data_IF_796885914093
#
_entry.id   IF_796885914093
#
_cell.length_a   1.000
_cell.length_b   1.000
_cell.length_c   1.000
_cell.angle_alpha   90.00
_cell.angle_beta   90.00
_cell.angle_gamma   90.00
#
_symmetry.space_group_name_H-M   'P 1'
#
loop_
_entity.id
_entity.type
_entity.pdbx_description
1 polymer ?
#
# COMPACT_ATOMS: atom_id res chain seq x y z
N UNK A 1 -13.75 -7.22 16.57
CA UNK A 1 -12.39 -8.48 15.61
C UNK A 1 -11.69 -8.18 14.50
N UNK A 2 -10.67 -8.39 14.16
CA UNK A 2 -10.09 -8.09 12.90
C UNK A 2 -9.87 -9.64 11.99
N UNK A 3 -10.62 -9.05 11.00
CA UNK A 3 -9.79 -10.68 9.90
C UNK A 3 -9.13 -10.33 9.01
N UNK A 4 -7.77 -10.98 9.22
CA UNK A 4 -6.32 -10.60 8.67
C UNK A 4 -6.67 -11.77 7.46
N UNK A 5 -6.76 -11.46 5.97
CA UNK A 5 -6.55 -11.94 4.85
C UNK A 5 -4.62 -12.17 4.84
N UNK A 6 -4.01 -12.93 5.30
CA UNK A 6 -2.42 -13.03 4.53
C UNK A 6 -2.66 -13.06 2.64
N UNK A 7 -1.89 -12.10 2.20
CA UNK A 7 -1.08 -12.40 1.07
C UNK A 7 0.04 -12.95 0.52
N UNK A 8 -0.24 -13.63 -0.70
CA UNK A 8 1.47 -13.81 -0.79
C UNK A 8 2.14 -12.96 -1.04
N UNK A 9 3.10 -13.33 -0.83
CA UNK A 9 4.78 -12.66 -1.64
C UNK A 9 5.43 -13.13 -2.48
N UNK A 10 5.31 -12.63 -3.53
CA UNK A 10 5.97 -13.02 -4.80
C UNK A 10 6.94 -11.59 -5.02
N UNK A 11 7.22 -11.77 -6.28
CA UNK A 11 7.99 -11.02 -7.21
C UNK A 11 7.13 -9.73 -7.38
N UNK A 12 5.80 -10.03 -7.44
CA UNK A 12 5.43 -8.76 -8.04
C UNK A 12 4.26 -8.47 -7.05
N UNK A 13 4.67 -8.76 -5.47
CA UNK A 13 4.70 -7.27 -4.46
C UNK A 13 4.32 -8.37 -3.13
N UNK A 14 3.62 -7.71 -1.90
CA UNK A 14 3.05 -7.94 -1.12
C UNK A 14 1.96 -7.55 -0.73
N UNK A 15 0.29 -8.22 -0.63
CA UNK A 15 -0.58 -7.96 -0.31
C UNK A 15 -0.80 -7.90 1.40
N UNK A 16 -1.36 -6.82 1.71
CA UNK A 16 -2.58 -7.20 3.14
C UNK A 16 -4.01 -6.75 2.97
N UNK A 17 -4.43 -7.67 2.87
CA UNK A 17 -6.48 -7.50 3.37
C UNK A 17 -6.85 -7.70 4.35
N UNK A 18 -7.65 -6.48 5.16
CA UNK A 18 -8.08 -6.49 6.79
C UNK A 18 -9.43 -6.40 6.40
N UNK A 19 -10.60 -6.91 7.14
CA UNK A 19 -11.65 -6.58 7.44
C UNK A 19 -12.19 -6.09 9.01
N UNK A 20 -12.52 -5.13 9.41
CA UNK A 20 -13.03 -5.29 11.04
C UNK A 20 -14.55 -5.42 10.86
N UNK A 21 -14.71 -6.05 12.12
CA UNK A 21 -16.34 -7.23 12.41
C UNK A 21 -16.34 -6.83 13.61
N UNK A 22 -17.69 -6.04 13.93
CA UNK A 22 -18.30 -5.77 15.01
C UNK A 22 -18.13 -6.94 15.93
N UNK A 23 -17.92 -7.12 17.20
CA UNK A 23 -17.67 -8.13 18.42
C UNK A 23 -18.88 -8.29 18.33
N UNK A 24 -19.99 -7.27 18.50
CA UNK A 24 -21.87 -7.50 18.64
C UNK A 24 -22.04 -8.71 17.46
N UNK A 25 -21.27 -8.71 16.45
CA UNK A 25 -22.18 -9.59 15.81
C UNK A 25 -21.84 -10.89 15.95
N UNK A 26 -20.97 -11.55 16.72
CA UNK A 26 -20.36 -12.79 17.07
C UNK A 26 -21.56 -13.28 17.95
N UNK A 27 -22.03 -12.63 18.47
CA UNK A 27 -23.12 -13.20 19.48
C UNK A 27 -24.39 -13.43 19.40
N UNK A 28 -25.21 -12.93 18.63
CA UNK A 28 -26.61 -12.79 18.21
C UNK A 28 -27.12 -12.48 16.61
N UNK A 29 -25.91 -12.38 15.82
CA UNK A 29 -26.58 -12.30 14.07
C UNK A 29 -26.44 -13.37 12.94
N UNK A 30 -27.25 -13.49 12.53
CA UNK A 30 -27.38 -14.53 11.44
C UNK A 30 -26.21 -14.02 10.60
N UNK A 31 -25.10 -14.96 10.37
CA UNK A 31 -23.89 -14.80 9.55
C UNK A 31 -24.34 -14.46 8.33
N UNK A 32 -25.12 -14.31 7.30
CA UNK A 32 -25.73 -13.72 6.48
C UNK A 32 -25.74 -12.67 6.55
N UNK A 33 -25.98 -11.70 7.67
CA UNK A 33 -26.41 -10.14 7.19
C UNK A 33 -24.64 -9.86 7.80
N UNK A 34 -23.58 -9.86 8.46
CA UNK A 34 -22.40 -9.79 8.94
C UNK A 34 -21.27 -8.66 7.74
N UNK A 35 -21.64 -7.29 7.49
CA UNK A 35 -21.20 -6.45 6.83
C UNK A 35 -19.76 -6.91 7.23
N UNK A 36 -19.16 -7.26 6.28
CA UNK A 36 -17.44 -6.90 5.89
C UNK A 36 -16.96 -5.94 5.03
N UNK A 37 -16.14 -5.02 5.40
CA UNK A 37 -16.20 -3.91 4.93
C UNK A 37 -14.87 -4.14 4.63
N UNK A 38 -13.95 -4.96 3.54
CA UNK A 38 -12.89 -5.09 3.31
C UNK A 38 -12.05 -3.83 3.39
N UNK A 39 -10.47 -3.35 3.46
CA UNK A 39 -9.58 -2.31 3.65
C UNK A 39 -8.31 -3.16 3.21
N UNK A 40 -7.00 -2.78 2.98
CA UNK A 40 -5.78 -3.35 2.19
C UNK A 40 -5.30 -2.26 1.74
N UNK A 41 -3.42 -2.65 1.52
CA UNK A 41 -2.81 -1.95 0.98
C UNK A 41 -1.91 -3.26 0.40
N UNK A 42 -1.20 -2.92 -1.00
CA UNK A 42 -0.33 -3.21 -1.88
C UNK A 42 1.18 -2.67 -1.86
N UNK A 43 1.82 -3.19 -1.77
CA UNK A 43 3.37 -2.93 -2.36
C UNK A 43 4.19 -4.00 -3.05
N UNK A 44 4.50 -3.03 -4.42
CA UNK A 44 5.04 -3.49 -5.55
C UNK A 44 6.14 -2.90 -5.40
N UNK A 45 7.23 -3.31 -6.83
CA UNK A 45 8.39 -2.98 -7.29
C UNK A 45 7.80 -1.13 -7.88
N UNK A 46 8.56 -0.39 -8.01
CA UNK A 46 8.09 0.58 -9.03
C UNK A 46 8.85 0.41 -10.53
N UNK A 47 8.95 -1.08 -10.68
CA UNK A 47 9.39 -1.54 -11.66
C UNK A 47 10.89 -1.12 -12.75
N UNK A 48 11.29 0.30 -12.05
CA UNK A 48 12.64 0.41 -12.51
C UNK A 48 13.87 -0.39 -12.40
N UNK A 49 13.81 -0.83 -13.95
CA UNK A 49 14.85 -1.42 -14.17
C UNK A 49 16.06 -1.07 -13.79
N UNK A 50 17.10 -1.43 -13.01
CA UNK A 50 18.47 -0.58 -12.72
C UNK A 50 19.07 -0.77 -14.61
N UNK A 51 18.78 0.02 -15.46
CA UNK A 51 19.61 -0.17 -16.52
C UNK A 51 21.32 -0.53 -16.30
N UNK A 52 21.77 -0.08 -15.69
CA UNK A 52 23.03 -0.26 -15.02
C UNK A 52 23.84 -1.44 -15.34
N UNK A 53 22.98 -2.79 -15.49
CA UNK A 53 23.60 -4.01 -15.46
C UNK A 53 23.73 -4.66 -16.65
N UNK A 54 23.59 -4.02 -18.05
CA UNK A 54 23.60 -4.43 -19.37
C UNK A 54 25.00 -3.87 -20.26
N UNK A 55 26.58 -4.35 -19.31
CA UNK A 55 26.95 -4.35 -20.36
C UNK A 55 28.06 -5.22 -19.92
N UNK A 56 28.30 -6.25 -19.37
CA UNK A 56 29.47 -7.14 -19.94
C UNK A 56 29.62 -7.08 -21.27
N UNK A 57 30.56 -7.08 -21.51
CA UNK A 57 31.26 -7.44 -23.41
C UNK A 57 31.82 -6.14 -24.06
N UNK A 58 32.59 -6.01 -23.85
CA UNK A 58 33.80 -5.52 -24.67
C UNK A 58 34.28 -4.11 -25.12
N UNK A 59 35.44 -3.12 -25.05
CA UNK A 59 36.12 -2.68 -25.56
C UNK A 59 36.22 -1.29 -25.73
N UNK A 60 37.17 -0.08 -25.16
CA UNK A 60 37.29 1.53 -25.80
C UNK A 60 37.24 2.17 -24.49
N UNK A 61 38.93 2.34 -24.37
CA UNK A 61 39.01 3.30 -23.20
C UNK A 61 38.56 4.69 -23.75
N UNK A 62 37.73 5.21 -22.81
CA UNK A 62 37.41 7.02 -22.90
C UNK A 62 37.47 7.18 -21.33
N UNK A 63 38.28 8.35 -21.00
CA UNK A 63 38.26 8.74 -19.66
C UNK A 63 37.55 9.79 -19.58
N UNK A 64 36.11 9.20 -18.99
CA UNK A 64 35.08 10.41 -18.26
C UNK A 64 34.44 10.07 -16.65
N UNK A 65 34.93 10.97 -16.03
CA UNK A 65 34.91 10.95 -14.67
C UNK A 65 33.58 11.41 -14.56
N UNK A 66 32.69 10.38 -14.13
CA UNK A 66 31.12 10.22 -13.88
C UNK A 66 31.38 10.54 -12.75
N UNK A 67 31.35 11.94 -12.13
CA UNK A 67 30.75 12.16 -11.11
C UNK A 67 29.23 12.45 -11.37
N UNK A 68 28.85 11.38 -11.04
CA UNK A 68 27.31 11.33 -10.65
C UNK A 68 27.29 9.85 -9.68
N UNK A 69 26.98 10.29 -8.48
CA UNK A 69 26.29 9.62 -7.44
C UNK A 69 25.13 9.43 -7.43
N UNK A 70 24.76 8.68 -8.84
CA UNK A 70 23.73 7.84 -9.26
C UNK A 70 23.41 6.69 -8.00
N UNK A 71 23.07 7.21 -6.83
CA UNK A 71 22.41 6.59 -6.15
C UNK A 71 21.44 5.86 -7.02
N UNK A 72 20.74 4.51 -7.44
CA UNK A 72 19.79 4.41 -8.35
C UNK A 72 18.97 3.35 -6.92
N UNK A 73 17.99 4.46 -6.14
CA UNK A 73 17.73 3.61 -5.08
C UNK A 73 16.51 3.72 -5.98
N UNK A 74 16.25 1.78 -6.66
CA UNK A 74 14.65 1.61 -6.50
C UNK A 74 13.65 2.05 -5.85
N UNK A 75 12.38 2.27 -6.47
CA UNK A 75 11.66 2.60 -5.81
C UNK A 75 10.20 1.61 -5.29
N UNK A 76 9.16 1.96 -4.42
CA UNK A 76 8.11 0.95 -4.61
C UNK A 76 6.72 1.91 -4.26
N UNK A 77 6.00 1.63 -5.16
CA UNK A 77 4.33 1.69 -5.43
C UNK A 77 3.50 1.14 -3.97
N UNK A 78 2.80 2.24 -3.66
CA UNK A 78 1.97 1.61 -2.04
C UNK A 78 0.69 2.07 -3.03
N UNK A 79 -0.38 0.83 -3.05
CA UNK A 79 -1.59 1.31 -3.40
C UNK A 79 -2.80 0.70 -1.76
N UNK A 80 -3.45 1.88 -1.76
CA UNK A 80 -4.38 1.40 -0.51
C UNK A 80 -5.50 1.13 -1.07
N UNK A 81 -6.80 0.50 -0.71
CA UNK A 81 -8.12 -0.07 -0.60
C UNK A 81 -8.37 0.20 0.10
N UNK A 82 -9.95 1.19 0.46
CA UNK A 82 -11.01 0.84 1.29
C UNK A 82 -12.19 1.11 1.07
N UNK A 83 -12.87 0.19 1.52
CA UNK A 83 -14.36 0.28 1.63
C UNK A 83 -15.10 0.90 2.82
N UNK A 84 -15.85 2.00 2.85
CA UNK A 84 -16.22 2.80 3.74
C UNK A 84 -17.69 3.14 3.75
N UNK A 85 -18.75 2.38 4.76
CA UNK A 85 -20.06 2.56 4.71
C UNK A 85 -20.17 3.77 5.17
N UNK A 86 -21.17 5.19 4.74
CA UNK A 86 -21.61 6.10 5.09
C UNK A 86 -23.16 5.82 5.68
N UNK A 87 -23.57 6.23 6.71
CA UNK A 87 -24.99 5.98 7.43
C UNK A 87 -25.34 7.44 6.50
N UNK A 88 -26.25 6.93 6.14
CA UNK A 88 -27.38 8.22 5.36
C UNK A 88 -28.24 9.31 5.87
N UNK A 89 -27.48 10.51 7.01
CA UNK A 89 -28.19 11.88 6.94
C UNK A 89 -27.38 12.82 6.81
N UNK A 90 -28.08 13.95 6.26
CA UNK A 90 -27.46 14.48 5.33
C UNK A 90 -25.82 15.55 5.20
N UNK A 91 -25.21 15.26 4.51
CA UNK A 91 -24.31 15.91 4.02
C UNK A 91 -23.06 15.18 3.40
N UNK A 92 -23.29 14.65 2.35
CA UNK A 92 -22.33 14.58 1.75
C UNK A 92 -20.69 14.86 0.90
N UNK A 93 -20.67 16.43 1.71
CA UNK A 93 -19.34 16.85 1.67
C UNK A 93 -18.62 17.00 2.59
N UNK A 94 -19.46 16.67 4.41
CA UNK A 94 -18.56 17.12 5.42
C UNK A 94 -17.73 15.47 5.75
N UNK A 95 -18.36 14.62 5.08
CA UNK A 95 -17.62 13.37 5.50
C UNK A 95 -16.26 13.06 4.60
N UNK A 96 -16.13 13.98 3.19
CA UNK A 96 -15.03 14.16 2.40
C UNK A 96 -13.85 14.53 3.34
N UNK A 97 -13.46 15.73 3.90
CA UNK A 97 -12.17 15.73 4.66
C UNK A 97 -11.98 14.16 5.67
N UNK A 98 -12.77 14.00 6.40
CA UNK A 98 -12.90 12.91 7.23
C UNK A 98 -12.15 11.18 6.87
N UNK A 99 -12.61 11.34 5.61
CA UNK A 99 -12.36 9.69 4.90
C UNK A 99 -11.02 10.39 4.14
N UNK A 100 -10.56 11.89 3.63
CA UNK A 100 -9.09 11.84 3.28
C UNK A 100 -8.06 11.77 4.54
N UNK A 101 -8.72 12.20 5.64
CA UNK A 101 -7.87 12.31 6.63
C UNK A 101 -7.54 10.72 7.35
N UNK A 102 -8.20 9.98 6.64
CA UNK A 102 -7.89 8.74 7.36
C UNK A 102 -7.42 8.07 6.41
N UNK A 103 -7.71 8.30 4.87
CA UNK A 103 -6.29 7.48 4.05
C UNK A 103 -4.97 8.42 4.12
N UNK A 104 -4.57 9.12 4.34
CA UNK A 104 -3.51 9.72 4.73
C UNK A 104 -2.88 9.76 6.18
N UNK A 105 -3.42 9.55 7.08
CA UNK A 105 -3.04 8.61 8.08
C UNK A 105 -2.36 7.38 7.91
N UNK A 106 -3.70 6.35 7.41
CA UNK A 106 -3.02 4.95 7.16
C UNK A 106 -2.14 4.79 6.26
N UNK A 107 -1.65 5.86 4.99
CA UNK A 107 -0.51 5.77 4.30
C UNK A 107 1.07 6.13 5.50
N UNK A 108 0.68 7.20 6.36
CA UNK A 108 1.71 7.83 7.26
C UNK A 108 1.87 6.81 8.03
N UNK A 109 1.05 5.85 8.50
CA UNK A 109 1.30 4.58 9.44
C UNK A 109 2.03 3.57 8.89
N UNK A 110 1.69 3.03 7.17
CA UNK A 110 2.37 2.28 6.94
C UNK A 110 3.75 2.69 6.24
N UNK A 111 3.82 4.18 5.99
CA UNK A 111 5.50 4.71 5.84
C UNK A 111 6.03 4.29 7.37
N UNK A 112 5.46 4.41 8.34
CA UNK A 112 6.43 4.18 9.28
C UNK A 112 6.49 3.20 10.20
N UNK A 113 5.63 2.31 9.79
CA UNK A 113 5.59 0.44 9.96
C UNK A 113 7.08 0.30 8.99
N UNK A 114 7.47 0.83 7.93
CA UNK A 114 7.92 0.46 6.75
C UNK A 114 9.49 1.04 7.08
N UNK A 115 10.13 2.08 7.74
CA UNK A 115 10.52 3.01 8.00
C UNK A 115 10.89 3.35 6.65
N UNK A 116 10.14 4.30 5.93
CA UNK A 116 10.29 4.88 4.96
C UNK A 116 9.80 6.34 5.40
N UNK A 117 11.34 7.54 5.51
CA UNK A 117 10.54 8.72 5.68
C UNK A 117 9.99 9.48 4.32
N UNK A 118 9.47 10.67 4.97
CA UNK A 118 8.79 11.51 3.91
C UNK A 118 9.19 12.47 3.13
#
# INVERSE_FOLDING_TARGET
>A
MLILQESCVDSSGSLVVSCPIDSSIMSEADPSYIQLLPSGFIITSDGKQNENNIQGGNSGNDDVASTSSNTNIGGSLLTVAFQIMVNSLPSNMESVPVVNGLICKTVEQIKAALNCPM
#
